data_IF_589886431477
#
_entry.id   IF_589886431477
#
_cell.length_a   1.000
_cell.length_b   1.000
_cell.length_c   1.000
_cell.angle_alpha   90.00
_cell.angle_beta   90.00
_cell.angle_gamma   90.00
#
_symmetry.space_group_name_H-M   'P 1'
#
loop_
_entity.id
_entity.type
_entity.pdbx_description
1 polymer ?
#
# COMPACT_ATOMS: atom_id res chain seq x y z
N UNK A 1 -19.10 -14.91 3.73
CA UNK A 1 -17.60 -16.07 2.97
C UNK A 1 -17.35 -15.48 1.86
N UNK A 2 -16.28 -15.04 2.01
CA UNK A 2 -15.51 -14.70 0.83
C UNK A 2 -15.21 -16.29 0.18
N UNK A 3 -15.49 -16.62 -0.88
CA UNK A 3 -14.76 -18.03 -1.64
C UNK A 3 -13.66 -17.79 -2.32
N UNK A 4 -12.81 -17.98 -1.71
CA UNK A 4 -11.12 -18.19 -2.59
C UNK A 4 -10.90 -18.83 -3.69
N UNK A 5 -12.04 -19.60 -4.69
CA UNK A 5 -12.05 -20.49 -5.27
C UNK A 5 -11.53 -19.80 -6.60
N UNK A 6 -11.68 -18.39 -6.68
CA UNK A 6 -11.47 -17.36 -7.76
C UNK A 6 -10.15 -16.76 -8.03
N UNK A 7 -8.96 -17.23 -7.30
CA UNK A 7 -7.92 -16.60 -7.03
C UNK A 7 -7.33 -16.64 -8.37
N UNK A 8 -6.16 -15.67 -8.88
CA UNK A 8 -5.85 -16.12 -9.91
C UNK A 8 -4.51 -16.29 -9.78
N UNK A 9 -3.98 -17.76 -10.69
CA UNK A 9 -2.72 -18.56 -10.62
C UNK A 9 -1.56 -17.35 -11.22
N UNK A 10 -1.08 -16.94 -10.05
CA UNK A 10 0.23 -16.27 -9.90
C UNK A 10 1.15 -17.40 -10.07
N UNK A 11 2.06 -17.01 -11.69
CA UNK A 11 3.46 -17.83 -11.82
C UNK A 11 4.36 -17.02 -10.98
N UNK A 12 5.22 -17.45 -10.38
CA UNK A 12 6.32 -16.30 -9.88
C UNK A 12 7.10 -15.64 -10.54
N UNK A 13 7.19 -16.79 -11.97
CA UNK A 13 8.13 -16.39 -12.98
C UNK A 13 8.38 -14.90 -14.07
N UNK A 14 6.68 -14.58 -13.54
CA UNK A 14 6.19 -13.27 -14.70
C UNK A 14 6.43 -12.19 -13.81
N UNK A 15 6.78 -12.02 -12.65
CA UNK A 15 6.88 -10.82 -11.61
C UNK A 15 8.11 -10.27 -11.49
N UNK A 16 7.98 -8.81 -11.36
CA UNK A 16 9.50 -7.99 -11.54
C UNK A 16 10.08 -8.52 -9.77
N UNK A 17 11.34 -8.76 -9.77
CA UNK A 17 12.23 -9.15 -8.54
C UNK A 17 13.26 -8.30 -8.25
N UNK A 18 13.47 -7.75 -7.15
CA UNK A 18 14.44 -7.07 -6.60
C UNK A 18 14.65 -7.27 -4.91
N UNK A 19 15.37 -5.93 -4.94
CA UNK A 19 15.42 -5.70 -3.48
C UNK A 19 14.23 -4.80 -2.86
N UNK A 20 13.06 -5.09 -2.19
CA UNK A 20 12.29 -4.07 -1.32
C UNK A 20 12.90 -3.62 -0.21
N UNK A 21 12.33 -2.28 0.40
CA UNK A 21 12.48 -1.64 1.57
C UNK A 21 11.48 -2.07 2.67
N UNK A 22 10.80 -2.98 2.46
CA UNK A 22 9.88 -4.07 3.46
C UNK A 22 9.50 -3.38 4.43
N UNK A 23 9.34 -1.94 4.68
CA UNK A 23 8.54 -0.94 5.54
C UNK A 23 8.26 -0.04 4.94
N UNK A 24 7.94 0.31 3.69
CA UNK A 24 7.74 1.97 3.22
C UNK A 24 5.94 2.20 3.53
N UNK A 25 6.29 2.95 4.50
CA UNK A 25 5.43 3.81 5.42
C UNK A 25 5.64 4.96 5.31
N UNK A 26 4.70 6.09 5.41
CA UNK A 26 4.76 7.42 5.78
C UNK A 26 5.82 7.96 6.93
N UNK A 27 5.92 7.45 7.97
CA UNK A 27 7.14 7.55 8.93
C UNK A 27 8.91 7.56 8.50
N UNK A 28 8.75 6.85 7.36
CA UNK A 28 10.09 6.30 6.59
C UNK A 28 10.15 7.41 5.40
N UNK A 29 9.61 8.25 4.89
CA UNK A 29 9.73 9.14 4.16
C UNK A 29 9.86 10.64 4.99
N UNK A 30 10.82 11.66 3.70
CA UNK A 30 11.14 12.24 4.16
C UNK A 30 10.66 13.60 2.77
N UNK A 31 10.16 14.15 3.40
CA UNK A 31 9.18 15.58 2.23
C UNK A 31 9.35 16.93 2.35
N UNK A 32 10.15 17.58 1.44
CA UNK A 32 10.43 18.68 0.98
C UNK A 32 8.91 19.37 0.84
N UNK A 33 8.97 20.51 1.08
CA UNK A 33 7.93 21.73 0.52
C UNK A 33 8.83 22.84 -0.85
N UNK A 34 8.70 22.71 -1.99
CA UNK A 34 8.73 23.12 -2.98
C UNK A 34 8.44 24.05 -3.40
N UNK A 35 6.97 24.33 -3.25
CA UNK A 35 6.41 25.34 -3.44
C UNK A 35 5.26 25.33 -1.99
N UNK A 36 5.05 26.36 -1.28
CA UNK A 36 3.77 26.54 -0.27
C UNK A 36 2.43 26.91 -1.03
N UNK A 37 2.48 27.98 -2.59
CA UNK A 37 1.49 28.29 -3.30
C UNK A 37 0.10 27.86 -3.34
N UNK A 38 -0.94 28.32 -2.36
CA UNK A 38 -2.10 27.90 -2.95
C UNK A 38 -2.64 28.44 -4.58
N UNK A 39 -3.30 27.11 -4.72
CA UNK A 39 -3.97 26.19 -4.67
C UNK A 39 -3.60 24.95 -4.31
N UNK A 40 -2.48 24.67 -4.84
CA UNK A 40 -1.67 23.61 -5.18
C UNK A 40 -0.39 23.55 -4.97
N UNK A 41 -0.07 23.51 -3.47
CA UNK A 41 0.97 23.15 -3.18
C UNK A 41 2.28 21.92 -3.81
N UNK A 42 3.34 21.96 -4.02
CA UNK A 42 3.81 20.82 -4.47
C UNK A 42 5.35 20.79 -3.30
N UNK A 43 5.41 19.20 -3.14
CA UNK A 43 6.22 18.34 -2.74
C UNK A 43 7.16 17.71 -3.28
N UNK A 44 8.12 17.31 -2.71
CA UNK A 44 9.53 16.54 -3.04
C UNK A 44 9.81 15.39 -2.05
N UNK A 45 9.86 14.00 -2.66
CA UNK A 45 10.36 13.17 -1.28
C UNK A 45 12.12 13.64 -1.50
N UNK A 46 12.54 13.99 -0.53
CA UNK A 46 13.75 14.49 -0.35
C UNK A 46 14.50 13.14 0.15
N UNK A 47 14.13 11.81 0.71
CA UNK A 47 14.66 10.75 1.36
C UNK A 47 13.86 9.86 1.45
N UNK A 48 14.39 8.50 1.87
CA UNK A 48 13.85 7.69 2.64
C UNK A 48 14.59 6.89 3.53
N UNK A 49 14.22 6.72 4.84
CA UNK A 49 14.89 6.44 5.97
C UNK A 49 14.00 4.43 6.10
N UNK A 50 14.89 3.97 7.05
CA UNK A 50 15.10 2.55 7.63
C UNK A 50 15.12 1.25 6.97
N UNK A 51 16.08 1.38 6.43
CA UNK A 51 16.46 -0.03 5.46
C UNK A 51 16.73 -1.27 6.26
N UNK A 52 16.38 -1.51 7.68
CA UNK A 52 16.34 -3.00 8.34
C UNK A 52 15.87 -4.19 7.77
N UNK A 53 14.40 -3.53 7.04
CA UNK A 53 13.77 -4.52 6.82
C UNK A 53 14.05 -4.86 5.15
N UNK A 54 14.79 -4.83 4.84
CA UNK A 54 14.99 -4.94 3.19
C UNK A 54 15.40 -6.34 2.79
N UNK A 55 14.85 -6.64 1.79
CA UNK A 55 14.60 -8.21 1.30
C UNK A 55 14.90 -8.14 -0.08
N UNK A 56 15.08 -9.61 -0.68
CA UNK A 56 14.92 -9.91 -1.82
C UNK A 56 13.47 -10.07 -2.23
N UNK A 57 12.61 -9.74 -3.21
CA UNK A 57 11.26 -10.56 -3.22
C UNK A 57 10.74 -9.04 -4.27
N UNK A 58 9.67 -9.44 -4.43
CA UNK A 58 8.89 -8.90 -6.02
C UNK A 58 8.40 -7.50 -5.79
N UNK A 59 8.57 -6.47 -6.47
CA UNK A 59 7.76 -5.26 -6.34
C UNK A 59 7.04 -5.24 -5.95
N UNK A 60 5.76 -6.16 -6.79
CA UNK A 60 4.14 -6.08 -6.80
C UNK A 60 3.59 -6.14 -4.58
N UNK A 61 4.78 -6.61 -4.26
CA UNK A 61 4.39 -6.10 -2.39
C UNK A 61 5.17 -4.98 -1.95
N UNK A 62 6.07 -4.53 -2.16
CA UNK A 62 6.13 -2.99 -2.01
C UNK A 62 5.11 -2.00 -2.37
N UNK A 63 4.73 -2.06 -3.19
CA UNK A 63 3.58 -1.16 -3.94
C UNK A 63 2.31 -1.83 -3.20
N UNK A 64 1.79 -2.81 -2.57
CA UNK A 64 1.13 -3.21 -1.53
C UNK A 64 1.14 -2.72 -0.04
N UNK A 65 2.39 -2.74 0.22
CA UNK A 65 3.01 -2.38 1.59
C UNK A 65 2.49 -0.55 1.21
N UNK A 66 2.92 0.35 0.36
CA UNK A 66 2.77 1.56 0.20
C UNK A 66 1.41 1.83 0.01
N UNK A 67 0.65 1.20 -0.43
CA UNK A 67 -1.04 1.56 -0.99
C UNK A 67 -1.32 1.21 0.46
N UNK A 68 -1.16 -0.01 0.97
CA UNK A 68 -1.85 -0.05 2.53
C UNK A 68 -1.56 0.95 3.55
N UNK A 69 -0.40 2.08 3.76
CA UNK A 69 -0.15 2.65 4.41
C UNK A 69 -0.58 4.42 4.12
N UNK A 70 -0.69 4.46 3.09
CA UNK A 70 -1.48 5.76 2.23
C UNK A 70 -2.35 5.68 2.33
N UNK A 71 -3.28 4.78 2.08
CA UNK A 71 -5.04 4.27 2.68
C UNK A 71 -4.57 4.51 3.85
N UNK A 72 -4.45 4.65 4.80
CA UNK A 72 -4.02 4.90 6.21
C UNK A 72 -4.19 6.25 6.88
N UNK A 73 -3.27 7.03 6.04
CA UNK A 73 -3.03 8.21 5.95
C UNK A 73 -3.87 8.74 5.32
N UNK A 74 -4.55 9.01 3.89
CA UNK A 74 -5.35 9.62 3.13
C UNK A 74 -6.93 10.18 3.56
N UNK A 75 -7.13 11.00 3.24
CA UNK A 75 -8.89 11.09 3.70
C UNK A 75 -9.70 10.77 2.60
N UNK A 76 -8.78 10.33 1.39
CA UNK A 76 -9.83 9.55 0.52
C UNK A 76 -8.88 8.44 0.41
N UNK A 77 -9.09 7.22 1.16
CA UNK A 77 -8.40 6.16 1.39
C UNK A 77 -8.66 5.31 -0.01
N UNK A 78 -9.64 5.47 -0.96
CA UNK A 78 -9.86 4.56 -2.02
C UNK A 78 -8.78 5.03 -2.95
N UNK A 79 -9.03 6.14 -3.42
CA UNK A 79 -8.43 6.53 -4.93
C UNK A 79 -6.51 6.16 -4.68
N UNK A 80 -6.20 6.62 -3.20
CA UNK A 80 -5.06 6.66 -3.06
C UNK A 80 -3.90 5.63 -3.79
N UNK A 81 -4.75 4.41 -3.47
CA UNK A 81 -4.14 3.85 -4.03
C UNK A 81 -3.67 3.61 -5.80
N UNK A 82 -4.28 4.24 -6.38
CA UNK A 82 -4.81 4.44 -8.02
C UNK A 82 -3.43 5.99 -7.99
N UNK A 83 -3.05 6.44 -7.15
CA UNK A 83 -1.97 7.68 -7.46
C UNK A 83 -0.78 6.69 -7.09
N UNK A 84 -0.28 6.23 -6.03
CA UNK A 84 0.86 5.10 -5.85
C UNK A 84 0.97 4.31 -6.70
N UNK A 85 -0.11 3.85 -7.94
CA UNK A 85 0.02 2.96 -8.84
C UNK A 85 0.48 3.86 -10.31
N UNK A 86 0.18 5.57 -10.08
CA UNK A 86 0.83 5.79 -11.37
C UNK A 86 2.12 6.79 -11.07
N UNK A 87 2.47 6.92 -9.55
CA UNK A 87 4.00 6.67 -9.42
C UNK A 87 4.53 5.67 -9.96
N UNK A 88 4.76 4.86 -9.55
CA UNK A 88 5.33 3.46 -9.50
C UNK A 88 5.20 2.99 -10.94
N UNK A 89 4.59 2.84 -11.77
CA UNK A 89 4.10 2.72 -12.56
C UNK A 89 4.74 3.43 -13.81
N UNK A 90 4.86 4.68 -13.18
CA UNK A 90 5.33 5.48 -14.32
C UNK A 90 7.08 5.07 -14.24
N UNK A 91 7.39 4.34 -13.43
CA UNK A 91 9.40 3.93 -13.34
C UNK A 91 9.49 2.42 -14.02
N UNK A 92 8.50 1.51 -13.12
CA UNK A 92 8.62 0.37 -13.19
C UNK A 92 6.65 -0.16 -13.90
N UNK A 93 6.52 0.01 -14.98
CA UNK A 93 5.23 -0.76 -15.49
C UNK A 93 4.93 -2.21 -14.55
N UNK A 94 3.66 -2.75 -13.99
CA UNK A 94 3.21 -3.75 -13.13
C UNK A 94 2.79 -4.59 -14.72
N UNK A 95 3.16 -5.92 -14.33
CA UNK A 95 2.36 -6.96 -15.49
C UNK A 95 1.10 -6.98 -14.79
N UNK A 96 0.34 -7.72 -15.95
CA UNK A 96 -0.83 -7.99 -15.70
C UNK A 96 -1.13 -8.89 -14.17
N UNK A 97 -0.70 -9.68 -14.12
CA UNK A 97 -0.16 -10.70 -13.19
C UNK A 97 -0.14 -9.92 -11.97
N UNK A 98 0.57 -8.64 -11.94
CA UNK A 98 0.79 -8.15 -10.47
C UNK A 98 -0.14 -7.16 -10.18
N UNK A 99 -0.45 -6.60 -11.36
CA UNK A 99 -1.80 -5.97 -11.41
C UNK A 99 -2.65 -6.70 -10.44
N UNK A 100 -3.30 -7.70 -11.30
CA UNK A 100 -4.37 -8.88 -10.85
C UNK A 100 -4.55 -9.80 -9.56
N UNK A 101 -2.87 -9.14 -8.43
CA UNK A 101 -2.83 -9.85 -7.46
C UNK A 101 -3.04 -8.59 -6.58
N UNK A 102 -2.90 -7.20 -6.49
CA UNK A 102 -2.59 -6.02 -5.62
C UNK A 102 -3.71 -6.16 -4.82
N UNK A 103 -4.82 -5.96 -5.03
CA UNK A 103 -6.41 -6.24 -4.33
C UNK A 103 -6.09 -7.41 -2.93
N UNK A 104 -5.27 -8.28 -3.79
CA UNK A 104 -5.22 -9.59 -2.11
C UNK A 104 -4.22 -9.50 -1.74
N UNK A 105 -3.08 -8.79 -2.25
CA UNK A 105 -2.02 -8.50 -1.36
C UNK A 105 -1.96 -7.08 -0.54
N UNK A 106 -2.89 -6.01 -1.07
CA UNK A 106 -2.82 -4.98 -0.08
C UNK A 106 -3.79 -5.70 1.32
N UNK A 107 -4.83 -6.35 1.14
CA UNK A 107 -6.04 -6.90 1.73
C UNK A 107 -4.78 -8.25 2.58
N UNK A 108 -3.78 -8.67 2.07
CA UNK A 108 -3.07 -9.55 2.95
C UNK A 108 -1.83 -8.54 3.89
N UNK A 109 -1.31 -7.33 3.88
CA UNK A 109 -0.47 -6.85 4.07
C UNK A 109 -1.57 -5.95 5.47
N UNK A 110 -2.96 -5.93 4.78
CA UNK A 110 -3.63 -4.67 6.46
C UNK A 110 -3.98 -6.45 7.04
N UNK A 111 -4.30 -7.83 6.68
CA UNK A 111 -4.16 -8.39 7.94
C UNK A 111 -3.13 -8.77 8.52
N UNK A 112 -2.05 -8.74 7.84
CA UNK A 112 -0.71 -8.75 8.53
C UNK A 112 0.04 -7.87 9.64
N UNK A 113 -0.60 -6.26 9.20
CA UNK A 113 -0.42 -4.95 10.34
C UNK A 113 -1.00 -5.16 11.19
N UNK A 114 -2.37 -5.86 11.09
CA UNK A 114 -2.77 -5.75 12.11
C UNK A 114 -3.10 -6.87 13.35
N UNK A 115 -2.82 -8.15 13.00
CA UNK A 115 -2.04 -9.31 13.68
C UNK A 115 -1.11 -9.14 14.28
N UNK A 116 -0.18 -8.48 14.21
CA UNK A 116 1.22 -7.72 14.24
C UNK A 116 1.05 -6.90 15.58
N UNK A 117 0.52 -5.92 15.05
CA UNK A 117 0.37 -4.95 16.19
C UNK A 117 -0.66 -5.54 17.15
N UNK A 118 -1.82 -6.01 17.20
CA UNK A 118 -2.38 -6.66 18.26
C UNK A 118 -1.58 -7.68 18.65
N UNK A 119 -0.53 -8.61 18.50
CA UNK A 119 0.31 -9.61 19.12
C UNK A 119 1.29 -8.42 20.14
N UNK A 120 1.98 -7.59 18.83
CA UNK A 120 3.03 -6.83 19.61
C UNK A 120 2.45 -6.07 20.75
N UNK A 121 1.45 -6.01 21.20
CA UNK A 121 1.02 -4.90 21.66
C UNK A 121 0.39 -5.34 23.10
N UNK A 122 0.04 -7.18 23.10
CA UNK A 122 -0.10 -8.20 24.30
C UNK A 122 1.37 -8.29 24.60
N UNK A 123 2.53 -8.17 24.19
CA UNK A 123 4.50 -8.16 24.59
C UNK A 123 4.71 -7.05 25.56
N UNK A 124 4.48 -5.69 24.53
CA UNK A 124 4.73 -4.50 24.75
C UNK A 124 3.06 -3.37 25.21
N UNK A 125 2.62 -3.76 26.03
CA UNK A 125 1.33 -2.88 26.70
C UNK A 125 1.59 -1.43 26.89
N UNK A 126 3.01 -1.27 27.10
CA UNK A 126 3.52 0.44 27.46
C UNK A 126 3.46 1.40 26.29
N UNK A 127 3.84 0.50 25.14
CA UNK A 127 3.58 0.75 23.81
C UNK A 127 2.21 0.84 22.79
N UNK A 128 1.02 0.48 23.48
CA UNK A 128 0.02 0.66 23.18
C UNK A 128 -0.30 1.20 21.98
N UNK A 129 -0.41 2.59 22.45
CA UNK A 129 -0.71 4.02 22.00
C UNK A 129 -0.03 4.33 20.64
N UNK A 130 1.11 3.61 20.61
CA UNK A 130 2.12 3.69 19.01
C UNK A 130 1.98 2.74 18.33
N UNK A 131 1.46 1.16 18.75
CA UNK A 131 1.21 0.26 18.17
C UNK A 131 -0.10 0.48 17.04
N UNK A 132 -0.77 0.55 18.17
CA UNK A 132 -2.26 0.84 17.72
C UNK A 132 -2.81 1.99 16.71
N UNK A 133 -1.54 3.25 16.20
CA UNK A 133 -1.94 4.30 15.62
C UNK A 133 -2.27 3.58 13.87
N UNK A 134 -1.93 2.48 12.99
CA UNK A 134 -2.23 1.50 12.06
C UNK A 134 -3.25 1.11 12.21
N UNK A 135 -3.57 0.26 13.64
CA UNK A 135 -4.51 -0.31 13.62
C UNK A 135 -6.41 0.22 13.80
N UNK A 136 -5.94 1.36 14.06
CA UNK A 136 -6.81 2.84 15.05
C UNK A 136 -8.14 2.79 13.44
N UNK A 137 -7.96 2.38 12.61
CA UNK A 137 -8.51 2.73 11.30
C UNK A 137 -8.01 1.23 9.89
N UNK A 138 -7.13 0.86 10.52
CA UNK A 138 -7.02 -0.34 9.33
C UNK A 138 -7.84 -1.37 9.21
N UNK A 139 -8.28 -1.84 10.46
CA UNK A 139 -9.95 -2.48 10.13
C UNK A 139 -10.85 -1.82 9.22
N UNK A 140 -11.27 -1.06 10.02
CA UNK A 140 -12.04 -0.43 8.76
C UNK A 140 -11.99 -0.11 7.11
N UNK A 141 -10.84 0.09 7.10
CA UNK A 141 -10.42 0.60 5.73
C UNK A 141 -10.31 -1.36 4.80
N UNK A 142 -9.86 -2.45 5.68
CA UNK A 142 -9.95 -3.79 5.35
C UNK A 142 -10.88 -4.28 5.27
N UNK A 143 -12.50 -3.74 5.95
CA UNK A 143 -13.49 -4.58 5.97
C UNK A 143 -14.09 -3.45 4.33
N UNK A 144 -13.48 -2.35 4.56
CA UNK A 144 -14.72 -1.36 3.53
C UNK A 144 -13.79 -2.00 1.88
N UNK A 145 -12.42 -2.69 1.82
CA UNK A 145 -12.09 -3.11 0.91
C UNK A 145 -12.97 -4.52 0.46
N UNK A 146 -12.67 -4.92 1.42
CA UNK A 146 -13.40 -6.85 1.38
C UNK A 146 -15.38 -6.87 0.88
N UNK A 147 -15.71 -5.48 1.66
CA UNK A 147 -17.28 -5.37 1.04
C UNK A 147 -17.39 -4.74 0.36
N UNK A 148 -16.33 -4.00 -0.68
CA UNK A 148 -16.81 -3.51 -1.98
C UNK A 148 -16.23 -4.22 -2.90
N UNK A 149 -15.47 -5.31 -2.63
CA UNK A 149 -15.15 -6.56 -3.61
C UNK A 149 -13.91 -5.96 -4.32
N UNK A 150 -13.25 -7.02 -5.01
CA UNK A 150 -12.15 -7.02 -5.76
C UNK A 150 -12.77 -5.94 -7.03
N UNK A 151 -13.45 -6.28 -7.80
CA UNK A 151 -13.62 -5.54 -8.85
C UNK A 151 -13.55 -4.05 -8.96
N UNK A 152 -14.70 -3.60 -7.81
CA UNK A 152 -15.20 -2.22 -7.84
C UNK A 152 -13.67 -1.52 -7.49
N UNK A 153 -12.86 -2.08 -6.35
CA UNK A 153 -11.81 -1.34 -6.11
C UNK A 153 -10.68 -1.57 -7.23
N UNK A 154 -10.55 -2.57 -7.76
CA UNK A 154 -9.39 -2.39 -9.05
C UNK A 154 -10.02 -1.41 -9.79
N UNK A 155 -11.17 -1.25 -9.97
CA UNK A 155 -11.23 -0.18 -11.14
C UNK A 155 -11.37 1.08 -10.84
N UNK A 156 -11.30 1.48 -9.56
CA UNK A 156 -11.48 2.81 -8.79
C UNK A 156 -9.51 2.88 -9.13
N UNK A 157 -8.91 2.23 -8.46
CA UNK A 157 -7.29 2.50 -8.35
C UNK A 157 -6.69 2.43 -9.88
N UNK A 158 -6.94 1.66 -10.98
CA UNK A 158 -7.15 1.68 -12.29
C UNK A 158 -7.07 2.52 -12.89
N UNK A 159 -8.52 3.33 -12.84
CA UNK A 159 -9.25 4.25 -13.50
C UNK A 159 -8.57 5.55 -12.70
N UNK A 160 -8.20 5.79 -11.09
CA UNK A 160 -7.53 7.08 -11.38
C UNK A 160 -6.20 6.90 -11.34
N UNK A 161 -5.28 5.70 -11.50
CA UNK A 161 -3.32 5.51 -11.91
C UNK A 161 -4.07 6.21 -13.66
N UNK A 162 -4.69 6.06 -14.42
CA UNK A 162 -4.92 6.20 -15.93
C UNK A 162 -4.35 7.40 -16.04
N UNK A 163 -5.97 8.33 -15.12
CA UNK A 163 -6.19 10.03 -15.27
C UNK A 163 -4.84 10.44 -15.54
N UNK A 164 -3.36 9.80 -14.63
CA UNK A 164 -2.33 10.36 -14.71
C UNK A 164 -1.22 10.37 -15.96
N UNK A 165 -1.62 9.32 -17.03
CA UNK A 165 -1.02 8.90 -18.00
C UNK A 165 -1.21 10.19 -18.93
N UNK A 166 -0.08 10.55 -19.30
CA UNK A 166 0.14 11.65 -20.53
C UNK A 166 -0.19 11.30 -22.10
#
# INVERSE_FOLDING_TARGET
MATFHNLPQVTFSVLHSGINHGDFNDHNLLVDVVSASPPNPQYRISGILDFSDMSYGYYVFEVAIAIMYMMIESKEPLSVGGHVLAGFESVVPLTPEERGALFLLVCGRYAQSLVVAAHTTLLHPENEEYLMITAKTGWKHLMMLVEMGRETVEQIWFQTAESYRK
#
